data_IF_619422033354
#
_entry.id   IF_619422033354
#
_cell.length_a   1.000
_cell.length_b   1.000
_cell.length_c   1.000
_cell.angle_alpha   90.00
_cell.angle_beta   90.00
_cell.angle_gamma   90.00
#
_symmetry.space_group_name_H-M   'P 1'
#
loop_
_entity.id
_entity.type
_entity.pdbx_description
1 polymer ?
#
# COMPACT_ATOMS: atom_id res chain seq x y z
N UNK A 1 -15.20 7.13 41.23
CA UNK A 1 -15.45 5.39 40.97
C UNK A 1 -14.31 5.19 39.68
N UNK A 2 -13.69 3.73 40.08
CA UNK A 2 -12.51 3.52 39.07
C UNK A 2 -13.36 3.28 37.75
N UNK A 3 -12.55 3.33 36.64
CA UNK A 3 -13.15 3.14 35.13
C UNK A 3 -13.72 2.11 35.00
N UNK A 4 -13.14 0.82 35.75
CA UNK A 4 -13.73 -0.77 35.07
C UNK A 4 -15.07 -0.78 36.11
N UNK A 5 -15.45 -0.09 36.89
CA UNK A 5 -16.85 -0.40 37.73
C UNK A 5 -17.88 0.58 36.78
N UNK A 6 -17.25 1.69 36.05
CA UNK A 6 -18.09 1.94 35.40
C UNK A 6 -18.61 1.50 33.80
N UNK A 7 -17.37 0.83 33.30
CA UNK A 7 -16.90 0.20 32.32
C UNK A 7 -18.23 -0.84 32.26
N UNK A 8 -18.06 -1.81 33.21
CA UNK A 8 -19.17 -3.10 33.46
C UNK A 8 -20.73 -2.66 33.58
N UNK A 9 -20.84 -0.63 34.41
CA UNK A 9 -22.02 -0.54 34.31
C UNK A 9 -22.58 -0.15 33.39
N UNK A 10 -22.01 0.26 31.90
CA UNK A 10 -22.15 0.94 30.83
C UNK A 10 -22.77 -0.67 30.40
N UNK A 11 -21.72 -1.84 30.12
CA UNK A 11 -22.40 -2.73 29.63
C UNK A 11 -23.55 -3.43 30.32
N UNK A 12 -23.84 -3.21 31.63
CA UNK A 12 -25.17 -3.58 32.48
C UNK A 12 -26.46 -2.72 31.32
N UNK A 13 -26.25 -1.44 31.45
CA UNK A 13 -27.59 -0.43 31.19
C UNK A 13 -27.36 -0.46 29.47
N UNK A 14 -26.44 -0.57 28.96
CA UNK A 14 -26.99 -0.42 27.41
C UNK A 14 -26.77 -1.89 26.75
N UNK A 15 -26.99 -3.23 27.75
CA UNK A 15 -27.50 -4.14 26.67
C UNK A 15 -26.27 -4.57 26.17
N UNK A 16 -25.10 -4.57 26.31
CA UNK A 16 -24.07 -4.46 26.25
C UNK A 16 -23.46 -6.34 25.32
N UNK A 17 -23.88 -6.83 24.18
CA UNK A 17 -23.37 -8.15 23.85
C UNK A 17 -22.40 -8.52 23.47
N UNK A 18 -21.72 -7.57 23.14
CA UNK A 18 -20.01 -7.87 22.31
C UNK A 18 -19.25 -6.84 22.71
N UNK A 19 -18.20 -6.67 23.24
CA UNK A 19 -16.47 -5.84 23.74
C UNK A 19 -15.84 -6.32 22.79
N UNK A 20 -15.09 -5.16 22.43
CA UNK A 20 -13.78 -5.25 21.50
C UNK A 20 -12.66 -4.12 22.45
N UNK A 21 -11.48 -5.09 22.89
CA UNK A 21 -10.64 -4.43 23.50
C UNK A 21 -9.12 -4.65 23.40
N UNK A 22 -7.80 -3.89 23.37
CA UNK A 22 -6.73 -4.07 23.15
C UNK A 22 -6.27 -5.18 24.42
N UNK A 23 -5.27 -5.72 23.78
CA UNK A 23 -4.31 -6.79 24.74
C UNK A 23 -4.04 -6.20 26.77
N UNK A 24 -3.61 -4.56 26.22
CA UNK A 24 -3.32 -3.88 27.59
C UNK A 24 -4.76 -3.60 28.61
N UNK A 25 -6.11 -4.34 27.90
CA UNK A 25 -7.31 -4.08 28.97
C UNK A 25 -7.73 -5.31 29.11
N UNK A 26 -6.68 -6.54 28.86
CA UNK A 26 -7.06 -7.79 29.49
C UNK A 26 -7.77 -8.17 30.86
N UNK A 27 -6.80 -7.42 31.85
CA UNK A 27 -7.28 -8.16 33.11
C UNK A 27 -8.60 -6.19 33.39
N UNK A 28 -8.46 -5.54 33.01
CA UNK A 28 -9.51 -4.78 33.39
C UNK A 28 -10.42 -5.30 32.61
N UNK A 29 -10.90 -5.63 31.92
CA UNK A 29 -11.80 -6.30 31.03
C UNK A 29 -12.22 -7.79 31.93
N UNK A 30 -11.46 -8.74 32.46
CA UNK A 30 -11.58 -9.85 33.81
C UNK A 30 -12.14 -9.21 34.44
N UNK A 31 -11.97 -8.33 35.08
CA UNK A 31 -12.42 -7.81 36.00
C UNK A 31 -13.51 -7.08 36.13
N UNK A 32 -13.87 -6.04 35.26
CA UNK A 32 -15.12 -5.95 34.65
C UNK A 32 -16.05 -6.81 34.44
N UNK A 33 -16.17 -8.33 34.23
CA UNK A 33 -17.01 -9.19 33.79
C UNK A 33 -17.19 -10.22 35.41
N UNK A 34 -16.43 -9.93 36.20
CA UNK A 34 -16.76 -10.15 37.71
C UNK A 34 -17.66 -9.02 38.43
N UNK A 35 -17.36 -7.73 38.21
CA UNK A 35 -18.58 -6.95 38.83
C UNK A 35 -19.98 -7.26 37.70
N UNK A 36 -20.23 -7.27 36.59
CA UNK A 36 -21.20 -7.29 35.78
C UNK A 36 -21.98 -8.55 36.45
N UNK A 37 -21.30 -9.57 36.53
CA UNK A 37 -21.95 -10.76 37.11
C UNK A 37 -22.21 -10.31 39.20
N UNK A 38 -21.75 -9.70 39.19
CA UNK A 38 -21.67 -9.27 40.85
C UNK A 38 -23.55 -8.67 41.16
N UNK A 39 -23.64 -7.32 40.17
CA UNK A 39 -24.37 -6.91 39.62
C UNK A 39 -26.01 -7.21 39.03
N UNK A 40 -25.80 -8.60 38.68
CA UNK A 40 -26.61 -9.44 38.63
C UNK A 40 -26.62 -9.58 36.49
N UNK A 41 -25.95 -8.73 36.06
CA UNK A 41 -25.82 -8.58 34.47
C UNK A 41 -25.18 -9.62 33.82
N UNK A 42 -24.84 -9.89 33.11
CA UNK A 42 -24.59 -10.96 31.66
C UNK A 42 -22.96 -10.24 31.17
N UNK A 43 -22.41 -10.60 31.11
CA UNK A 43 -20.87 -9.98 30.63
C UNK A 43 -20.76 -10.15 28.85
N UNK A 44 -19.95 -9.71 28.43
CA UNK A 44 -20.48 -9.47 27.19
C UNK A 44 -19.74 -10.79 26.39
N UNK A 45 -19.58 -11.20 25.28
CA UNK A 45 -18.86 -11.77 24.59
C UNK A 45 -17.38 -10.65 24.35
N UNK A 46 -16.44 -11.61 24.12
CA UNK A 46 -15.09 -10.46 24.14
C UNK A 46 -14.27 -10.99 23.00
N UNK A 47 -13.63 -10.15 22.24
CA UNK A 47 -12.58 -10.09 21.39
C UNK A 47 -11.33 -9.18 21.83
N UNK A 48 -10.32 -9.59 21.96
CA UNK A 48 -8.84 -9.01 21.95
C UNK A 48 -7.78 -9.35 20.78
N UNK A 49 -7.88 -7.63 20.66
CA UNK A 49 -6.83 -7.56 19.49
C UNK A 49 -5.73 -6.93 20.15
N UNK A 50 -4.37 -7.26 19.49
CA UNK A 50 -2.84 -6.88 19.32
C UNK A 50 -3.04 -5.80 19.36
N UNK A 51 -1.71 -4.81 19.52
CA UNK A 51 -1.39 -3.77 19.25
C UNK A 51 -0.75 -3.42 17.95
N UNK A 52 -0.75 -1.92 17.93
CA UNK A 52 -0.04 -2.04 16.52
C UNK A 52 1.76 -1.28 17.10
N UNK A 53 2.27 -2.09 16.04
CA UNK A 53 3.94 -1.08 16.23
C UNK A 53 4.36 -0.90 15.25
N UNK A 54 5.47 0.40 15.52
CA UNK A 54 6.03 1.11 14.36
C UNK A 54 7.06 0.03 13.90
N UNK A 55 7.53 0.97 12.85
CA UNK A 55 9.16 0.31 12.07
C UNK A 55 9.70 -0.56 12.27
N UNK A 56 10.38 0.10 13.63
CA UNK A 56 11.20 -0.86 14.48
C UNK A 56 10.69 -1.46 15.15
N UNK A 57 9.51 -2.11 15.54
CA UNK A 57 8.99 -2.71 16.30
C UNK A 57 8.35 -2.54 17.62
N UNK A 58 8.83 -1.13 18.21
CA UNK A 58 8.72 -0.76 19.58
C UNK A 58 6.60 -0.49 19.76
N UNK A 59 6.14 -0.64 20.37
CA UNK A 59 4.55 0.08 20.82
C UNK A 59 4.44 1.51 20.34
N UNK A 60 3.63 1.65 19.73
CA UNK A 60 2.85 2.75 18.47
C UNK A 60 2.42 3.74 19.75
N UNK A 61 2.90 4.88 20.55
CA UNK A 61 2.87 6.08 21.41
C UNK A 61 2.13 7.37 20.73
N UNK A 62 1.40 8.00 21.45
CA UNK A 62 0.91 9.34 20.82
C UNK A 62 1.86 10.51 21.58
N UNK A 63 2.41 10.16 22.15
CA UNK A 63 3.47 10.90 22.94
C UNK A 63 4.81 10.90 22.23
N UNK A 64 5.04 10.07 21.66
CA UNK A 64 6.06 9.32 20.47
C UNK A 64 6.05 10.29 19.64
N UNK A 65 4.62 10.21 18.98
CA UNK A 65 4.61 10.62 17.54
C UNK A 65 4.95 9.19 16.82
N UNK A 66 5.68 8.02 16.44
CA UNK A 66 6.01 7.29 15.92
C UNK A 66 4.68 5.97 15.19
N UNK A 67 3.49 7.07 15.12
CA UNK A 67 2.55 6.06 14.34
C UNK A 67 1.83 6.66 13.93
N UNK A 68 0.99 6.23 12.55
CA UNK A 68 0.43 6.32 11.18
C UNK A 68 -1.23 7.10 11.57
N UNK A 69 -1.53 8.21 11.78
CA UNK A 69 -2.90 8.48 11.60
C UNK A 69 -4.13 8.00 10.54
N UNK A 70 -5.03 7.77 10.23
CA UNK A 70 -5.74 7.52 9.76
C UNK A 70 -6.24 8.35 8.79
N UNK A 71 -6.12 9.71 8.45
CA UNK A 71 -5.30 10.58 7.56
C UNK A 71 -4.33 10.32 7.08
N UNK A 72 -3.40 10.15 7.50
CA UNK A 72 -2.23 9.93 7.08
C UNK A 72 -2.01 8.61 6.49
N UNK A 73 -2.63 7.85 6.29
CA UNK A 73 -3.05 6.78 5.47
C UNK A 73 -3.77 6.82 4.22
N UNK A 74 -4.89 7.54 4.67
CA UNK A 74 -5.97 7.94 3.90
C UNK A 74 -5.71 8.93 1.93
N UNK A 75 -4.06 9.62 2.72
CA UNK A 75 -3.38 10.37 1.65
C UNK A 75 -2.61 9.48 0.85
N UNK A 76 -2.50 8.24 0.81
CA UNK A 76 -1.78 7.23 -0.04
C UNK A 76 -2.50 6.30 -0.20
N UNK A 77 -3.57 5.63 0.00
CA UNK A 77 -4.44 4.72 -0.07
C UNK A 77 -5.97 4.63 0.20
N UNK A 78 -6.68 3.75 -0.14
CA UNK A 78 -8.41 3.75 0.39
C UNK A 78 -8.52 3.34 1.11
N UNK A 79 -8.92 3.89 1.71
CA UNK A 79 -10.85 3.45 2.75
C UNK A 79 -10.55 1.67 3.12
N UNK A 80 -10.73 1.31 2.17
CA UNK A 80 -10.93 0.01 2.15
C UNK A 80 -9.77 -1.01 2.31
N UNK A 81 -8.40 -0.86 1.71
CA UNK A 81 -6.92 -0.57 2.04
C UNK A 81 -6.71 -1.19 3.52
N UNK A 82 -7.28 0.27 4.34
CA UNK A 82 -7.14 0.83 5.85
C UNK A 82 -7.98 -0.49 6.26
N UNK A 83 -9.17 -0.21 6.11
CA UNK A 83 -10.25 -1.32 6.52
C UNK A 83 -9.75 -3.18 6.29
N UNK A 84 -8.53 -3.69 5.28
CA UNK A 84 -7.84 -4.70 5.29
C UNK A 84 -7.05 -5.16 6.23
N UNK A 85 -6.37 -3.61 5.86
CA UNK A 85 -4.97 -4.09 6.86
C UNK A 85 -5.34 -4.18 8.70
N UNK A 86 -6.77 -3.43 9.25
CA UNK A 86 -6.89 -3.37 10.54
C UNK A 86 -8.12 -5.11 10.78
N UNK A 87 -8.80 -5.96 9.60
CA UNK A 87 -9.75 -6.71 9.63
C UNK A 87 -8.46 -7.95 9.81
N UNK A 88 -7.35 -8.23 8.75
CA UNK A 88 -6.53 -9.45 9.00
C UNK A 88 -5.60 -9.44 10.52
N UNK A 89 -5.60 -10.77 10.55
CA UNK A 89 -5.02 -10.87 11.98
C UNK A 89 -4.89 -10.33 13.23
N UNK A 90 -6.20 -9.86 13.30
CA UNK A 90 -6.36 -8.66 14.29
C UNK A 90 -5.86 -9.39 16.07
N UNK A 91 -5.39 -10.35 16.14
CA UNK A 91 -4.64 -11.24 17.24
C UNK A 91 -3.13 -11.34 16.81
N UNK A 92 -2.71 -10.61 15.96
CA UNK A 92 -1.15 -10.64 15.87
C UNK A 92 -0.56 -9.20 15.70
N UNK A 93 0.18 -8.97 16.35
CA UNK A 93 1.35 -7.76 16.52
C UNK A 93 1.59 -7.55 14.88
N UNK A 94 0.51 -6.09 14.94
CA UNK A 94 1.56 -5.75 13.36
C UNK A 94 2.07 -4.31 13.55
N UNK A 95 2.67 -4.40 12.16
CA UNK A 95 4.00 -3.02 12.10
C UNK A 95 3.36 -2.35 11.34
N UNK A 96 2.99 -0.32 11.76
CA UNK A 96 2.14 0.26 10.46
C UNK A 96 3.17 1.32 11.00
N UNK A 97 3.78 1.55 9.71
CA UNK A 97 4.35 2.25 9.11
C UNK A 97 3.85 2.19 7.61
N UNK A 98 4.88 3.60 6.94
CA UNK A 98 4.29 3.98 5.54
C UNK A 98 4.39 2.72 4.48
N UNK A 99 5.09 2.42 4.55
CA UNK A 99 5.88 1.12 3.37
C UNK A 99 5.11 -0.04 3.59
N UNK A 100 3.97 -0.28 4.66
CA UNK A 100 2.81 -1.18 4.88
C UNK A 100 1.60 -0.80 4.04
N UNK A 101 1.73 0.56 3.67
CA UNK A 101 0.61 1.06 2.68
C UNK A 101 0.22 0.26 1.26
N UNK A 102 1.70 0.62 0.11
CA UNK A 102 1.72 0.12 -0.43
C UNK A 102 1.38 -1.70 -0.90
N UNK A 103 1.97 -2.19 -0.15
CA UNK A 103 1.80 -3.80 -0.10
C UNK A 103 0.40 -4.44 0.53
N UNK A 104 -0.12 -3.58 1.10
CA UNK A 104 -1.76 -3.71 1.93
C UNK A 104 -2.64 -3.42 0.65
N UNK A 105 -2.32 -2.05 0.15
CA UNK A 105 -3.18 -1.82 -1.50
C UNK A 105 -2.93 -2.94 -2.50
N UNK A 106 -2.11 -3.55 -3.01
CA UNK A 106 -1.17 -4.94 -3.73
C UNK A 106 -2.02 -6.06 -2.83
N UNK A 107 -2.77 -6.26 -2.38
CA UNK A 107 -2.57 -6.86 -1.49
C UNK A 107 -4.79 -6.89 -1.53
N UNK A 108 -5.15 -5.85 -1.24
CA UNK A 108 -6.34 -5.73 -1.83
C UNK A 108 -6.64 -6.05 -3.00
N UNK A 109 -5.45 -5.59 -4.16
CA UNK A 109 -5.97 -5.34 -5.50
C UNK A 109 -6.46 -7.46 -5.73
N UNK A 110 -5.37 -7.71 -5.30
CA UNK A 110 -5.65 -9.02 -5.03
C UNK A 110 -6.83 -10.13 -4.39
N UNK A 111 -7.00 -9.62 -3.37
CA UNK A 111 -7.77 -10.05 -2.87
C UNK A 111 -9.61 -9.83 -4.02
N UNK A 112 -10.06 -8.47 -4.46
CA UNK A 112 -10.92 -7.69 -5.08
C UNK A 112 -10.46 -8.98 -6.33
N UNK A 113 -9.49 -8.81 -7.20
CA UNK A 113 -9.53 -10.08 -8.38
C UNK A 113 -9.98 -11.09 -8.43
N UNK A 114 -9.83 -11.86 -6.88
CA UNK A 114 -9.78 -13.57 -6.74
C UNK A 114 -11.45 -13.90 -6.24
N UNK A 115 -11.91 -12.63 -5.52
CA UNK A 115 -13.09 -12.13 -5.02
C UNK A 115 -14.39 -13.22 -6.64
N UNK A 116 -13.90 -12.24 -7.44
CA UNK A 116 -14.75 -12.23 -8.44
C UNK A 116 -14.74 -13.90 -8.92
N UNK A 117 -13.79 -14.73 -8.76
CA UNK A 117 -13.36 -15.89 -9.48
C UNK A 117 -14.76 -17.23 -8.44
N UNK A 118 -14.99 -16.22 -7.36
CA UNK A 118 -15.50 -17.48 -6.32
C UNK A 118 -17.08 -17.76 -6.50
N UNK A 119 -17.55 -18.52 -5.31
CA UNK A 119 -18.47 -18.98 -5.74
C UNK A 119 -19.37 -17.88 -4.20
N UNK A 120 -20.66 -18.06 -4.33
CA UNK A 120 -21.35 -17.12 -3.57
C UNK A 120 -20.86 -17.26 -1.88
N UNK A 121 -20.81 -18.83 -2.02
CA UNK A 121 -20.81 -19.53 -0.23
C UNK A 121 -18.93 -19.06 0.35
N UNK A 122 -18.55 -19.26 -0.99
CA UNK A 122 -16.78 -18.97 -0.76
C UNK A 122 -16.81 -17.26 -0.17
N UNK A 123 -17.18 -16.25 -1.34
CA UNK A 123 -17.32 -14.90 -0.66
C UNK A 123 -17.44 -14.69 0.16
N UNK A 124 -18.07 -14.95 1.15
CA UNK A 124 -18.73 -14.76 2.54
C UNK A 124 -17.51 -15.07 3.51
N UNK A 125 -16.60 -16.12 3.04
CA UNK A 125 -15.51 -16.19 3.90
C UNK A 125 -13.90 -15.18 3.40
N UNK A 126 -14.76 -14.10 2.96
CA UNK A 126 -13.59 -13.47 2.35
C UNK A 126 -13.39 -12.15 3.19
N UNK A 127 -12.24 -10.96 2.84
CA UNK A 127 -12.01 -10.12 4.03
C UNK A 127 -13.04 -9.23 2.99
N UNK A 128 -13.36 -9.22 1.62
CA UNK A 128 -14.13 -8.54 0.83
C UNK A 128 -15.76 -8.32 0.72
N UNK A 129 -15.86 -9.59 1.56
CA UNK A 129 -17.22 -9.43 1.59
C UNK A 129 -17.63 -8.58 2.76
N UNK A 130 -17.08 -8.03 3.64
CA UNK A 130 -17.10 -7.32 4.57
C UNK A 130 -16.75 -5.64 4.05
N UNK A 131 -15.92 -5.46 3.99
CA UNK A 131 -15.15 -4.18 3.50
C UNK A 131 -15.52 -3.53 2.35
N UNK A 132 -16.20 -4.31 0.94
CA UNK A 132 -16.05 -3.95 -0.65
C UNK A 132 -17.10 -4.98 -1.07
N UNK A 133 -18.53 -5.19 -0.62
CA UNK A 133 -18.96 -6.48 -0.78
C UNK A 133 -19.39 -5.65 -2.63
N UNK A 134 -19.46 -4.52 -3.12
CA UNK A 134 -20.11 -4.43 -4.13
C UNK A 134 -18.82 -4.59 -5.14
N UNK A 135 -17.70 -4.33 -4.81
CA UNK A 135 -17.05 -4.77 -6.02
C UNK A 135 -16.75 -4.60 -7.56
N UNK A 136 -17.37 -3.15 -7.53
CA UNK A 136 -17.64 -2.79 -8.51
C UNK A 136 -16.72 -2.42 -9.68
N UNK A 137 -15.82 -2.63 -9.59
CA UNK A 137 -14.83 -1.56 -10.48
C UNK A 137 -12.77 -2.82 -10.44
N UNK A 138 -13.36 -3.07 -11.57
CA UNK A 138 -11.91 -4.01 -11.69
C UNK A 138 -10.89 -3.11 -12.45
N UNK A 139 -9.33 -3.56 -12.08
CA UNK A 139 -8.14 -3.32 -12.50
C UNK A 139 -7.63 -3.73 -13.00
N UNK A 140 -7.00 -4.26 -14.24
CA UNK A 140 -5.82 -4.95 -14.55
C UNK A 140 -5.03 -5.81 -13.82
N UNK A 141 -5.06 -7.00 -13.86
CA UNK A 141 -4.32 -7.98 -12.61
C UNK A 141 -2.63 -7.35 -12.62
N UNK A 142 -2.16 -6.76 -14.14
CA UNK A 142 -0.76 -6.66 -13.94
C UNK A 142 -0.68 -5.15 -13.29
N UNK A 143 -1.72 -4.48 -13.33
CA UNK A 143 -1.13 -3.20 -12.80
C UNK A 143 -1.49 -3.05 -11.14
N UNK A 144 -0.26 -3.08 -10.74
CA UNK A 144 -0.27 -3.20 -9.14
C UNK A 144 0.05 -1.68 -8.71
N UNK A 145 -0.76 -1.29 -7.30
CA UNK A 145 0.16 0.23 -6.57
C UNK A 145 1.84 0.05 -6.87
N UNK A 146 2.26 -1.05 -6.67
CA UNK A 146 3.90 -1.47 -6.91
C UNK A 146 4.35 -0.57 -7.97
N UNK A 147 3.45 -0.95 -9.28
CA UNK A 147 4.18 -0.98 -10.48
C UNK A 147 3.87 0.81 -10.38
N UNK A 148 3.14 1.14 -10.09
CA UNK A 148 2.30 2.78 -10.15
C UNK A 148 3.32 3.33 -9.42
N UNK A 149 3.90 2.93 -8.49
CA UNK A 149 5.39 4.24 -7.68
C UNK A 149 6.61 3.61 -8.85
N UNK A 150 6.69 2.66 -9.03
CA UNK A 150 8.07 2.77 -9.67
C UNK A 150 7.78 3.11 -11.32
N UNK A 151 6.38 3.42 -11.61
CA UNK A 151 6.42 4.29 -13.10
C UNK A 151 6.82 5.36 -12.43
N UNK A 152 6.02 6.12 -11.35
CA UNK A 152 6.07 7.28 -11.11
C UNK A 152 7.61 8.03 -10.80
N UNK A 153 8.17 7.15 -10.22
CA UNK A 153 9.82 7.56 -9.47
C UNK A 153 10.35 7.62 -11.42
N UNK A 154 10.28 6.07 -11.88
CA UNK A 154 11.35 6.29 -13.13
C UNK A 154 10.47 7.69 -14.19
N UNK A 155 9.39 8.41 -14.13
CA UNK A 155 9.09 9.14 -14.97
C UNK A 155 9.29 10.66 -14.01
N UNK A 156 9.73 10.14 -12.96
CA UNK A 156 9.39 11.78 -11.86
C UNK A 156 8.27 12.48 -12.07
N UNK A 157 6.60 11.69 -12.07
CA UNK A 157 5.89 11.65 -12.17
C UNK A 157 4.90 13.29 -11.60
N UNK A 158 5.09 14.00 -12.05
CA UNK A 158 4.37 15.03 -11.38
C UNK A 158 2.73 15.33 -10.97
N UNK A 159 2.15 14.71 -11.93
CA UNK A 159 0.65 14.59 -12.05
C UNK A 159 0.03 12.92 -12.21
N UNK A 160 -1.08 12.24 -12.19
CA UNK A 160 -1.88 11.44 -12.17
C UNK A 160 -1.92 10.98 -13.89
N UNK A 161 -2.21 12.58 -14.44
CA UNK A 161 -1.68 12.27 -15.85
C UNK A 161 -0.87 11.95 -16.66
N UNK A 162 0.58 12.22 -16.47
CA UNK A 162 1.83 11.63 -16.63
C UNK A 162 1.65 10.02 -16.68
N UNK A 163 1.38 10.05 -15.42
CA UNK A 163 1.32 7.79 -15.20
C UNK A 163 0.01 7.08 -16.05
N UNK A 164 -1.12 8.24 -16.61
CA UNK A 164 -2.03 7.74 -17.20
C UNK A 164 -1.85 7.82 -18.45
N UNK A 165 -0.88 8.65 -19.31
CA UNK A 165 -0.77 7.99 -20.46
C UNK A 165 0.18 6.74 -21.17
N UNK A 166 0.94 6.47 -20.00
CA UNK A 166 1.58 5.26 -19.90
C UNK A 166 1.04 3.75 -19.41
N UNK A 167 -0.53 4.24 -18.71
CA UNK A 167 -1.56 3.03 -18.75
C UNK A 167 -2.05 2.69 -20.09
N UNK A 168 -2.59 3.58 -20.72
CA UNK A 168 -3.28 4.07 -22.24
C UNK A 168 -2.57 3.56 -22.99
N UNK A 169 -1.31 3.66 -23.05
CA UNK A 169 -0.45 3.10 -24.38
C UNK A 169 -0.66 1.19 -24.42
N UNK A 170 -0.23 1.17 -22.79
CA UNK A 170 -0.23 -0.64 -22.59
C UNK A 170 -1.65 -1.17 -22.39
N UNK A 171 -2.87 -0.32 -22.52
CA UNK A 171 -4.15 -1.00 -21.82
C UNK A 171 -5.05 0.08 -22.90
N UNK A 172 -5.59 -0.14 -24.38
CA UNK A 172 -5.79 1.46 -24.79
C UNK A 172 -7.23 1.07 -24.85
N UNK A 173 -7.49 0.04 -24.48
CA UNK A 173 -9.26 0.02 -24.41
C UNK A 173 -9.70 0.26 -22.65
N UNK A 174 -9.02 0.48 -22.18
CA UNK A 174 -9.54 1.50 -20.67
C UNK A 174 -9.40 3.11 -20.71
N UNK A 175 -10.70 3.23 -20.35
CA UNK A 175 -11.34 4.92 -20.33
C UNK A 175 -10.81 5.56 -18.97
N UNK A 176 -10.38 6.24 -19.15
CA UNK A 176 -10.45 6.82 -18.00
C UNK A 176 -11.37 7.51 -16.91
N UNK A 177 -12.93 7.80 -17.69
CA UNK A 177 -13.62 7.85 -16.61
C UNK A 177 -14.72 6.59 -16.24
N UNK A 178 -14.11 5.55 -16.92
CA UNK A 178 -14.72 4.30 -16.60
C UNK A 178 -14.05 3.42 -15.44
N UNK A 179 -12.76 4.20 -15.14
CA UNK A 179 -11.80 3.59 -13.80
C UNK A 179 -11.25 4.53 -13.17
N UNK A 180 -12.77 4.74 -11.92
CA UNK A 180 -12.23 5.94 -11.08
C UNK A 180 -11.20 5.43 -9.83
N UNK A 181 -11.01 4.14 -9.72
CA UNK A 181 -10.47 3.22 -8.55
C UNK A 181 -8.81 3.64 -9.24
N UNK A 182 -8.64 3.12 -10.28
CA UNK A 182 -7.19 3.21 -11.07
C UNK A 182 -6.90 4.92 -10.75
N UNK A 183 -7.87 5.50 -10.94
CA UNK A 183 -7.17 7.21 -11.32
C UNK A 183 -6.80 7.46 -9.58
N UNK A 184 -7.65 7.27 -8.81
CA UNK A 184 -7.42 7.56 -7.04
C UNK A 184 -5.91 6.48 -6.77
N UNK A 185 -5.71 5.72 -7.54
CA UNK A 185 -4.89 4.74 -7.34
C UNK A 185 -3.26 5.48 -8.03
N UNK A 186 -3.69 6.10 -9.06
CA UNK A 186 -2.34 6.69 -9.72
C UNK A 186 -2.33 8.18 -8.60
N UNK A 187 -3.36 8.87 -8.43
CA UNK A 187 -3.04 9.85 -7.50
C UNK A 187 -2.02 9.67 -6.16
N UNK A 188 -2.63 8.70 -5.66
CA UNK A 188 -2.28 7.99 -4.26
C UNK A 188 -0.82 7.74 -4.73
N UNK A 189 -0.28 7.15 -5.75
CA UNK A 189 1.24 6.77 -6.32
C UNK A 189 2.21 8.52 -6.86
N UNK A 190 1.12 9.18 -6.88
CA UNK A 190 2.11 10.20 -6.99
C UNK A 190 1.87 11.24 -5.51
N UNK A 191 1.45 11.21 -4.72
CA UNK A 191 1.46 11.73 -3.60
C UNK A 191 2.20 10.94 -2.88
N UNK A 192 2.30 9.38 -3.04
CA UNK A 192 3.44 8.52 -2.16
C UNK A 192 5.02 9.19 -2.86
N UNK A 193 4.92 9.43 -3.71
CA UNK A 193 6.54 9.59 -4.65
C UNK A 193 6.61 10.71 -3.93
N UNK A 194 5.98 11.87 -4.45
CA UNK A 194 6.17 13.46 -3.84
C UNK A 194 6.77 13.30 -2.20
N UNK A 195 5.97 12.68 -1.78
CA UNK A 195 5.87 12.67 0.19
C UNK A 195 7.40 11.75 0.58
N UNK A 196 7.94 10.47 -0.57
CA UNK A 196 8.49 9.67 0.46
C UNK A 196 10.12 9.41 -0.52
N UNK A 197 9.36 9.52 -2.25
CA UNK A 197 10.52 9.20 -3.07
C UNK A 197 11.41 10.48 -3.05
N UNK A 198 10.64 11.27 -3.74
CA UNK A 198 11.33 12.79 -4.31
C UNK A 198 12.15 13.52 -3.43
N UNK A 199 12.03 13.56 -2.24
CA UNK A 199 12.99 14.21 -1.13
C UNK A 199 14.24 13.61 -0.58
N UNK A 200 14.68 12.37 -0.98
CA UNK A 200 15.52 11.20 -1.11
C UNK A 200 16.22 11.48 -2.15
N UNK A 201 15.91 11.43 -3.35
CA UNK A 201 16.74 11.34 -4.32
C UNK A 201 17.52 12.82 -4.47
N UNK A 202 18.91 11.41 -4.63
CA UNK A 202 20.05 11.97 -4.40
C UNK A 202 20.62 12.22 -6.38
N UNK A 203 20.76 13.05 -7.21
CA UNK A 203 21.38 13.01 -8.43
C UNK A 203 22.56 13.63 -7.90
N UNK A 204 23.71 12.67 -9.03
CA UNK A 204 25.00 13.34 -9.37
C UNK A 204 25.23 13.76 -10.73
N UNK A 205 26.57 14.77 -10.74
CA UNK A 205 26.71 14.66 -12.31
C UNK A 205 27.15 14.18 -13.39
N UNK A 206 26.62 13.26 -14.46
CA UNK A 206 27.10 12.16 -15.04
C UNK A 206 28.88 12.61 -15.50
N UNK A 207 29.42 11.62 -15.68
CA UNK A 207 30.78 11.51 -16.15
C UNK A 207 30.88 11.75 -17.35
N UNK A 208 32.09 11.97 -17.99
CA UNK A 208 32.08 11.75 -19.64
C UNK A 208 31.17 10.78 -20.36
N UNK A 209 32.41 9.61 -19.58
CA UNK A 209 31.88 8.30 -20.07
C UNK A 209 30.62 7.71 -20.14
N UNK A 210 29.61 8.33 -19.00
CA UNK A 210 28.21 8.12 -18.77
C UNK A 210 27.62 9.22 -20.22
N UNK A 211 28.06 10.38 -20.22
CA UNK A 211 26.84 11.17 -20.85
C UNK A 211 27.32 10.64 -21.97
N UNK A 212 28.93 10.17 -22.84
CA UNK A 212 28.73 9.57 -24.03
C UNK A 212 27.77 8.16 -23.85
N UNK A 213 27.47 7.69 -23.13
CA UNK A 213 26.84 6.32 -23.04
C UNK A 213 24.95 6.65 -23.44
N UNK A 214 24.81 7.80 -22.56
CA UNK A 214 23.50 8.22 -22.74
C UNK A 214 23.17 9.22 -24.36
N UNK A 215 24.08 10.20 -24.92
CA UNK A 215 23.90 10.13 -26.04
C UNK A 215 23.73 9.28 -27.26
N UNK A 216 24.71 8.04 -26.72
CA UNK A 216 24.56 6.89 -27.78
C UNK A 216 23.00 6.10 -27.60
N UNK A 217 22.43 5.92 -26.00
CA UNK A 217 21.07 5.36 -25.94
C UNK A 217 20.32 5.77 -26.44
N UNK A 218 20.19 7.85 -26.53
CA UNK A 218 19.44 8.54 -27.26
C UNK A 218 19.04 8.28 -28.70
N UNK A 219 20.51 7.95 -29.33
CA UNK A 219 20.21 8.09 -30.49
C UNK A 219 19.50 6.20 -31.31
N UNK A 220 19.68 5.79 -30.36
CA UNK A 220 19.47 4.02 -30.48
C UNK A 220 18.16 4.27 -30.24
N UNK A 221 17.53 4.48 -29.38
CA UNK A 221 16.39 5.28 -28.86
C UNK A 221 14.84 5.55 -30.37
N UNK A 222 15.95 6.58 -30.80
CA UNK A 222 15.17 7.88 -31.61
C UNK A 222 15.47 6.47 -32.83
N UNK A 223 15.92 5.70 -33.26
CA UNK A 223 15.97 4.84 -34.24
C UNK A 223 15.16 3.47 -34.22
N UNK A 224 14.70 3.04 -33.32
CA UNK A 224 13.72 2.11 -32.81
C UNK A 224 12.43 2.34 -33.09
N UNK A 225 12.07 0.98 -33.79
CA UNK A 225 10.46 1.47 -34.28
C UNK A 225 9.71 1.17 -33.15
N UNK A 226 8.63 1.72 -33.15
CA UNK A 226 7.26 1.97 -31.94
C UNK A 226 7.28 0.82 -31.32
N UNK A 227 6.75 -0.20 -31.91
CA UNK A 227 6.46 -1.69 -31.53
C UNK A 227 7.92 -2.51 -31.08
N UNK A 228 9.10 -1.75 -31.38
CA UNK A 228 10.19 -2.57 -30.83
C UNK A 228 10.15 -3.45 -29.71
N UNK A 229 10.18 -4.99 -29.59
CA UNK A 229 10.13 -5.94 -28.14
C UNK A 229 10.97 -5.38 -27.25
N UNK A 230 10.68 -5.03 -25.92
CA UNK A 230 11.29 -4.57 -24.82
C UNK A 230 12.63 -5.52 -24.54
N UNK A 231 12.61 -6.74 -24.65
CA UNK A 231 14.32 -7.69 -25.00
C UNK A 231 15.10 -6.97 -26.25
N UNK A 232 15.04 -6.75 -26.75
CA UNK A 232 15.90 -5.91 -27.80
C UNK A 232 16.30 -4.80 -27.13
N UNK A 233 15.66 -3.91 -27.07
CA UNK A 233 15.76 -2.61 -26.20
C UNK A 233 16.61 -3.12 -25.26
N UNK A 234 16.93 -3.73 -24.00
CA UNK A 234 17.01 -3.86 -23.11
C UNK A 234 18.95 -4.64 -23.70
N UNK A 235 18.99 -5.35 -25.16
CA UNK A 235 19.77 -5.83 -25.27
C UNK A 235 20.63 -4.66 -25.96
N UNK A 236 20.47 -3.84 -26.53
CA UNK A 236 20.74 -2.99 -27.22
C UNK A 236 21.25 -1.80 -25.71
N UNK A 237 20.56 -1.50 -25.23
CA UNK A 237 21.44 -0.69 -23.90
C UNK A 237 22.48 -1.48 -23.13
N UNK A 238 22.15 -3.04 -23.12
CA UNK A 238 23.69 -2.98 -22.68
C UNK A 238 25.10 -3.45 -23.85
N UNK A 239 24.36 -3.70 -24.71
CA UNK A 239 25.62 -3.79 -25.82
C UNK A 239 26.34 -2.28 -25.58
N UNK A 240 25.73 -1.04 -25.54
CA UNK A 240 25.94 0.16 -24.83
C UNK A 240 27.19 0.17 -23.87
N UNK A 241 26.29 -0.12 -22.82
CA UNK A 241 27.61 -0.52 -21.42
C UNK A 241 28.94 -1.03 -21.69
N UNK A 242 28.14 -2.07 -22.83
CA UNK A 242 29.71 -3.18 -22.98
C UNK A 242 30.60 -2.54 -23.47
N UNK A 243 30.35 -1.71 -24.57
CA UNK A 243 30.94 -0.78 -25.92
C UNK A 243 31.84 0.79 -25.26
N UNK A 244 31.36 0.97 -24.05
CA UNK A 244 32.06 2.01 -23.37
C UNK A 244 32.68 1.53 -22.25
N UNK A 245 33.01 0.12 -22.13
CA UNK A 245 33.86 -0.68 -21.52
C UNK A 245 34.12 -0.27 -19.68
N UNK A 246 32.74 -0.28 -19.05
CA UNK A 246 32.23 -0.07 -17.71
C UNK A 246 33.03 -1.11 -16.84
N UNK A 247 33.67 -0.99 -15.47
CA UNK A 247 34.47 -1.91 -14.74
C UNK A 247 33.59 -3.22 -14.36
N UNK A 248 32.23 -2.12 -14.65
CA UNK A 248 31.13 -3.18 -13.65
C UNK A 248 29.45 -2.31 -14.43
N UNK A 249 29.79 -3.73 -15.07
CA UNK A 249 27.75 -3.28 -16.03
C UNK A 249 27.01 -2.52 -15.16
N UNK A 250 26.74 -2.70 -13.86
CA UNK A 250 25.93 -2.73 -12.83
C UNK A 250 26.01 -0.84 -12.60
N UNK A 251 27.56 -0.37 -13.02
CA UNK A 251 27.35 1.36 -12.78
C UNK A 251 26.77 2.04 -13.84
N UNK A 252 27.12 1.13 -15.13
CA UNK A 252 26.00 1.73 -16.61
C UNK A 252 24.45 1.75 -15.96
N UNK A 253 24.29 0.84 -15.56
CA UNK A 253 22.45 1.01 -14.97
C UNK A 253 22.25 1.67 -13.72
N UNK A 254 23.26 1.99 -13.21
CA UNK A 254 23.09 2.17 -11.62
C UNK A 254 23.10 3.89 -12.30
N UNK A 255 23.86 4.64 -13.45
CA UNK A 255 23.91 5.60 -13.68
C UNK A 255 22.29 6.20 -13.94
N UNK A 256 21.38 5.48 -14.74
CA UNK A 256 20.24 5.94 -15.12
C UNK A 256 19.32 6.16 -13.92
N UNK A 257 19.88 6.27 -12.81
CA UNK A 257 18.62 6.22 -11.11
C UNK A 257 19.83 7.20 -10.83
N UNK A 258 20.83 7.61 -11.04
CA UNK A 258 21.77 8.45 -10.35
C UNK A 258 22.25 9.96 -10.67
N UNK A 259 22.04 10.20 -12.14
CA UNK A 259 22.04 10.79 -13.32
C UNK A 259 21.02 11.81 -13.79
#
# INVERSE_FOLDING_TARGET
>A
LQWKVDWAMRWYVLGVDYEMNGKDLIESFILSNKIIRTIGGKAPVNFTYELFLDEKGEKISKSIGNGISVDDWLQFSSKNSLELFMFQNPNRAKRLFFDVIPKTTDELLKFKNNYEKLSKDEKIDTPIWFIDKENDQKIPEKITFNMILNLANVCNAESSDILWSFIENYYPKLKKEENPLLINMLEYGVQYYNRFVLPNKKYRPASDKEKAGFSLLVDVLKNCSPNEEPENIQTKIYEIGMSLNFENLKDWFSAFYQV
#
